data_IF_590375880790
#
_entry.id   IF_590375880790
#
_cell.length_a   1.000
_cell.length_b   1.000
_cell.length_c   1.000
_cell.angle_alpha   90.00
_cell.angle_beta   90.00
_cell.angle_gamma   90.00
#
_symmetry.space_group_name_H-M   'P 1'
#
loop_
_entity.id
_entity.type
_entity.pdbx_description
1 polymer ?
#
# COMPACT_ATOMS: atom_id res chain seq x y z
N UNK A 1 11.45 -10.32 -25.11
CA UNK A 1 11.08 -9.92 -23.77
C UNK A 1 11.57 -10.48 -22.31
N UNK A 2 12.11 -11.60 -22.31
CA UNK A 2 12.10 -12.13 -21.20
C UNK A 2 13.68 -12.16 -20.70
N UNK A 3 14.22 -13.49 -20.48
CA UNK A 3 16.29 -13.29 -20.27
C UNK A 3 16.69 -13.03 -21.51
N UNK A 4 17.54 -12.85 -21.48
CA UNK A 4 18.49 -12.64 -22.65
C UNK A 4 19.34 -13.96 -22.61
N UNK A 5 20.26 -14.09 -23.90
CA UNK A 5 20.74 -15.36 -23.66
C UNK A 5 21.87 -15.76 -22.80
N UNK A 6 22.81 -14.21 -22.87
CA UNK A 6 23.42 -14.20 -22.01
C UNK A 6 23.21 -14.12 -20.15
N UNK A 7 22.57 -14.05 -20.11
CA UNK A 7 21.42 -14.17 -18.30
C UNK A 7 21.17 -15.73 -18.73
N UNK A 8 20.72 -15.88 -19.54
CA UNK A 8 20.54 -17.51 -19.60
C UNK A 8 22.28 -18.33 -19.15
N UNK A 9 22.87 -17.73 -20.09
CA UNK A 9 24.20 -18.57 -20.14
C UNK A 9 24.95 -18.48 -18.67
N UNK A 10 24.88 -17.06 -17.64
CA UNK A 10 25.03 -17.35 -16.68
C UNK A 10 24.56 -18.02 -15.62
N UNK A 11 23.07 -18.29 -15.85
CA UNK A 11 22.44 -18.80 -14.65
C UNK A 11 22.47 -20.25 -14.69
N UNK A 12 22.77 -21.19 -16.21
CA UNK A 12 23.10 -22.43 -16.24
C UNK A 12 24.72 -23.07 -15.74
N UNK A 13 25.58 -21.51 -15.78
CA UNK A 13 26.81 -21.51 -16.03
C UNK A 13 27.02 -21.87 -14.20
N UNK A 14 26.32 -21.40 -13.62
CA UNK A 14 26.27 -21.33 -12.17
C UNK A 14 25.32 -22.18 -11.15
N UNK A 15 24.37 -23.11 -11.94
CA UNK A 15 23.65 -23.87 -11.61
C UNK A 15 24.29 -25.20 -11.00
N UNK A 16 24.81 -25.88 -9.95
CA UNK A 16 25.01 -26.98 -9.76
C UNK A 16 24.34 -28.15 -10.05
N UNK A 17 22.76 -28.00 -10.23
CA UNK A 17 21.66 -29.17 -10.61
C UNK A 17 20.46 -28.15 -11.68
N UNK A 18 19.58 -29.53 -12.15
CA UNK A 18 18.70 -29.10 -13.62
C UNK A 18 17.79 -27.90 -12.44
N UNK A 19 17.38 -28.60 -11.69
CA UNK A 19 16.26 -27.58 -10.22
C UNK A 19 16.86 -26.69 -9.84
N UNK A 20 17.98 -26.35 -9.25
CA UNK A 20 18.47 -25.39 -9.62
C UNK A 20 18.63 -23.95 -10.05
N UNK A 21 18.55 -24.64 -11.71
CA UNK A 21 18.94 -23.48 -12.66
C UNK A 21 17.84 -23.05 -13.04
N UNK A 22 16.16 -24.05 -12.84
CA UNK A 22 15.07 -23.67 -13.06
C UNK A 22 14.73 -22.94 -12.39
N UNK A 23 14.95 -23.02 -10.72
CA UNK A 23 14.61 -21.81 -9.96
C UNK A 23 15.14 -20.52 -9.98
N UNK A 24 16.81 -20.47 -10.78
CA UNK A 24 17.21 -19.01 -11.14
C UNK A 24 16.53 -18.59 -11.95
N UNK A 25 16.34 -19.18 -12.81
CA UNK A 25 15.32 -18.73 -14.01
C UNK A 25 14.07 -18.40 -13.53
N UNK A 26 12.77 -18.38 -12.73
CA UNK A 26 11.79 -18.53 -12.57
C UNK A 26 12.50 -16.98 -11.57
N UNK A 27 13.76 -17.12 -10.50
CA UNK A 27 13.85 -16.23 -9.61
C UNK A 27 14.00 -14.77 -10.76
N UNK A 28 14.93 -14.63 -11.72
CA UNK A 28 15.71 -13.66 -12.73
C UNK A 28 14.18 -13.48 -13.04
N UNK A 29 13.22 -14.48 -14.02
CA UNK A 29 11.71 -13.75 -14.35
C UNK A 29 10.95 -12.75 -13.68
N UNK A 30 10.26 -13.05 -12.00
CA UNK A 30 9.75 -12.60 -11.17
C UNK A 30 10.94 -11.32 -10.74
N UNK A 31 12.40 -11.58 -10.87
CA UNK A 31 13.03 -9.96 -11.11
C UNK A 31 12.71 -9.27 -11.89
N UNK A 32 12.51 -9.69 -12.87
CA UNK A 32 12.20 -8.67 -14.51
C UNK A 32 10.56 -8.11 -14.66
N UNK A 33 9.84 -8.49 -13.58
CA UNK A 33 8.60 -8.11 -13.04
C UNK A 33 7.52 -9.19 -13.79
N UNK A 34 7.71 -10.31 -14.03
CA UNK A 34 6.70 -11.32 -14.37
C UNK A 34 6.27 -12.24 -13.73
N UNK A 35 5.18 -12.33 -13.00
CA UNK A 35 4.73 -13.43 -11.85
C UNK A 35 4.10 -14.27 -12.56
N UNK A 36 3.42 -14.76 -13.06
CA UNK A 36 3.00 -15.38 -13.77
C UNK A 36 3.62 -16.72 -14.47
N UNK A 37 4.68 -17.07 -14.98
CA UNK A 37 5.43 -17.66 -15.69
C UNK A 37 5.74 -18.95 -15.25
N UNK A 38 5.38 -20.12 -15.90
CA UNK A 38 5.64 -21.68 -15.57
C UNK A 38 6.75 -22.19 -15.95
N UNK A 39 7.99 -22.83 -15.98
CA UNK A 39 8.74 -23.71 -16.19
C UNK A 39 8.19 -25.05 -16.03
N UNK A 40 8.20 -25.74 -17.31
CA UNK A 40 7.84 -26.94 -17.70
C UNK A 40 9.34 -27.56 -18.55
N UNK A 41 9.63 -28.94 -17.46
CA UNK A 41 10.24 -29.37 -18.04
C UNK A 41 9.82 -30.85 -17.83
N UNK A 42 10.33 -31.82 -19.26
CA UNK A 42 10.72 -33.04 -19.67
C UNK A 42 11.25 -33.95 -18.94
N UNK A 43 10.89 -35.36 -18.41
CA UNK A 43 12.01 -36.36 -18.34
C UNK A 43 13.44 -36.07 -18.84
N UNK A 44 14.55 -36.73 -18.06
CA UNK A 44 15.71 -36.54 -19.41
C UNK A 44 15.80 -37.34 -20.41
N UNK A 45 16.07 -36.90 -21.80
CA UNK A 45 16.33 -37.89 -22.59
C UNK A 45 17.95 -37.75 -23.77
N UNK A 46 18.74 -38.89 -23.29
CA UNK A 46 19.83 -38.94 -23.65
C UNK A 46 20.91 -37.46 -22.81
N UNK A 47 20.46 -37.42 -21.62
CA UNK A 47 21.23 -36.26 -20.95
C UNK A 47 20.91 -34.82 -20.98
N UNK A 48 19.56 -35.04 -21.67
CA UNK A 48 19.83 -33.37 -22.23
C UNK A 48 17.90 -33.37 -21.20
N UNK A 49 17.62 -32.18 -20.67
CA UNK A 49 16.23 -31.87 -20.28
C UNK A 49 15.65 -30.04 -21.45
N UNK A 50 14.93 -30.52 -21.59
CA UNK A 50 13.63 -29.86 -22.54
C UNK A 50 13.03 -29.05 -21.21
N UNK A 51 13.34 -27.18 -21.32
CA UNK A 51 12.50 -26.59 -20.44
C UNK A 51 11.68 -25.30 -21.41
N UNK A 52 10.35 -25.44 -21.52
CA UNK A 52 9.61 -24.81 -21.93
C UNK A 52 8.98 -23.52 -20.37
N UNK A 53 9.30 -22.25 -20.89
CA UNK A 53 8.69 -21.42 -20.07
C UNK A 53 7.09 -21.36 -20.59
N UNK A 54 6.51 -21.22 -20.23
CA UNK A 54 5.07 -21.11 -20.26
C UNK A 54 4.20 -19.78 -19.62
N UNK A 55 3.87 -18.43 -20.43
CA UNK A 55 2.98 -17.48 -19.75
C UNK A 55 1.91 -17.89 -18.81
N UNK A 56 1.20 -18.18 -17.88
CA UNK A 56 -0.05 -18.13 -17.18
C UNK A 56 -1.09 -16.74 -17.68
N UNK A 57 -2.34 -17.21 -17.80
CA UNK A 57 -2.66 -16.05 -17.74
C UNK A 57 -3.62 -16.25 -16.13
N UNK A 58 -4.08 -14.97 -15.65
CA UNK A 58 -4.75 -15.24 -14.37
C UNK A 58 -6.45 -15.70 -14.98
N UNK A 59 -6.91 -16.70 -14.60
CA UNK A 59 -8.09 -17.09 -14.50
C UNK A 59 -9.16 -16.39 -13.75
N UNK A 60 -9.73 -17.16 -12.63
CA UNK A 60 -10.43 -16.39 -11.78
C UNK A 60 -9.78 -15.41 -10.60
N UNK A 61 -10.40 -14.56 -9.43
CA UNK A 61 -10.26 -13.54 -8.57
C UNK A 61 -11.18 -13.91 -8.07
N UNK A 62 -10.75 -14.54 -6.44
CA UNK A 62 -11.79 -15.48 -5.66
C UNK A 62 -11.40 -14.50 -4.05
N UNK A 63 -12.02 -14.94 -3.22
CA UNK A 63 -12.22 -14.34 -1.70
C UNK A 63 -13.38 -13.09 -1.55
N UNK A 64 -12.53 -12.66 -0.28
CA UNK A 64 -13.65 -11.57 0.28
C UNK A 64 -13.90 -10.46 -0.76
N UNK A 65 -15.22 -10.27 -0.75
CA UNK A 65 -15.76 -8.96 -1.97
C UNK A 65 -14.43 -7.46 -1.98
N UNK A 66 -14.83 -7.13 -0.48
CA UNK A 66 -13.49 -6.02 -0.69
C UNK A 66 -12.39 -6.48 -0.93
N UNK A 67 -11.26 -7.45 -0.66
CA UNK A 67 -10.18 -7.31 -1.35
C UNK A 67 -10.17 -8.01 -2.92
N UNK A 68 -11.23 -8.48 -3.07
CA UNK A 68 -11.19 -8.80 -4.66
C UNK A 68 -11.96 -8.15 -5.35
N UNK A 69 -12.32 -6.65 -4.59
CA UNK A 69 -12.60 -5.03 -5.37
C UNK A 69 -11.28 -4.68 -6.18
N UNK A 70 -10.00 -5.18 -5.38
CA UNK A 70 -8.99 -4.51 -5.83
C UNK A 70 -8.39 -5.24 -7.08
N UNK A 71 -8.59 -6.71 -7.28
CA UNK A 71 -8.03 -7.78 -8.40
C UNK A 71 -8.87 -7.97 -9.17
N UNK A 72 -10.30 -7.70 -9.28
CA UNK A 72 -10.97 -8.46 -10.07
C UNK A 72 -11.01 -8.81 -11.40
N UNK A 73 -10.61 -7.06 -11.84
CA UNK A 73 -10.28 -6.70 -13.21
C UNK A 73 -8.69 -7.63 -13.85
N UNK A 74 -8.23 -8.32 -12.99
CA UNK A 74 -7.21 -8.76 -13.48
C UNK A 74 -7.47 -10.00 -13.95
N UNK A 75 -9.01 -10.57 -13.62
CA UNK A 75 -9.09 -12.10 -14.76
C UNK A 75 -8.95 -11.85 -15.92
N UNK A 76 -8.65 -12.92 -16.75
CA UNK A 76 -8.28 -12.82 -18.02
C UNK A 76 -7.10 -12.14 -18.34
N UNK A 77 -5.79 -11.38 -17.68
CA UNK A 77 -4.79 -10.91 -17.64
C UNK A 77 -3.65 -12.15 -18.04
N UNK A 78 -3.19 -11.62 -19.43
CA UNK A 78 -2.00 -12.72 -19.97
C UNK A 78 -0.63 -12.17 -19.43
N UNK A 79 -0.69 -11.19 -19.08
CA UNK A 79 0.74 -10.41 -18.75
C UNK A 79 1.10 -10.10 -17.52
N UNK A 80 0.46 -10.25 -16.50
CA UNK A 80 0.10 -9.49 -15.03
C UNK A 80 1.79 -9.17 -14.49
N UNK A 81 1.75 -8.12 -14.55
CA UNK A 81 3.30 -7.34 -14.03
C UNK A 81 3.65 -8.00 -12.85
N UNK A 82 4.48 -7.56 -11.91
CA UNK A 82 4.73 -7.36 -10.64
C UNK A 82 3.79 -6.16 -9.98
N UNK A 83 4.91 -5.08 -11.02
CA UNK A 83 4.66 -3.64 -10.28
C UNK A 83 2.56 -3.41 -10.40
N UNK A 84 2.11 -3.83 -11.48
CA UNK A 84 0.67 -3.90 -11.43
C UNK A 84 -0.05 -4.76 -10.55
N UNK A 85 0.50 -5.88 -10.30
CA UNK A 85 0.14 -6.73 -8.69
C UNK A 85 0.54 -5.57 -7.78
N UNK A 86 1.48 -5.28 -7.48
CA UNK A 86 1.93 -4.76 -6.09
C UNK A 86 1.18 -3.34 -5.64
N UNK A 87 0.83 -2.77 -6.88
CA UNK A 87 0.16 -1.30 -6.77
C UNK A 87 -0.89 -1.83 -6.22
N UNK A 88 -1.65 -2.84 -6.88
CA UNK A 88 -3.27 -2.98 -5.84
C UNK A 88 -3.10 -3.91 -4.89
N UNK A 89 -1.58 -4.61 -4.56
CA UNK A 89 -1.63 -4.79 -3.06
C UNK A 89 -1.62 -3.99 -2.01
N UNK A 90 -1.12 -2.79 -2.60
CA UNK A 90 -0.79 -1.71 -1.59
C UNK A 90 -2.57 -1.21 -1.08
N UNK A 91 -3.06 -0.91 -1.88
CA UNK A 91 -4.09 -0.31 -1.77
C UNK A 91 -4.83 -1.38 -1.08
N UNK A 92 -5.08 -2.62 -1.15
CA UNK A 92 -6.01 -3.80 -1.04
C UNK A 92 -5.09 -3.73 0.33
N UNK A 93 -3.97 -4.04 0.86
CA UNK A 93 -3.76 -3.98 2.35
C UNK A 93 -3.84 -2.84 3.16
N UNK A 94 -3.98 -1.49 2.91
CA UNK A 94 -4.16 -0.31 3.41
C UNK A 94 -5.92 -0.38 3.73
N UNK A 95 -6.76 -1.06 2.91
CA UNK A 95 -8.28 -1.00 2.93
C UNK A 95 -8.45 -2.04 3.46
N UNK A 96 -7.63 -3.37 3.96
CA UNK A 96 -8.00 -4.34 4.65
C UNK A 96 -7.29 -3.93 6.46
N UNK A 97 -6.24 -3.46 6.51
CA UNK A 97 -5.42 -3.14 7.25
C UNK A 97 -6.52 -1.89 8.50
N UNK A 98 -7.23 -1.42 7.91
CA UNK A 98 -8.34 -0.45 7.97
C UNK A 98 -9.32 -0.73 8.51
N UNK A 99 -9.81 -1.74 7.88
CA UNK A 99 -11.11 -2.44 8.33
C UNK A 99 -10.98 -3.97 9.33
N UNK A 100 -9.54 -3.96 9.58
CA UNK A 100 -9.25 -5.23 10.81
C UNK A 100 -9.10 -6.28 10.22
N UNK A 101 -8.81 -6.38 9.04
CA UNK A 101 -9.09 -7.71 8.13
C UNK A 101 -7.42 -8.15 7.82
N UNK A 102 -6.89 -8.88 8.02
CA UNK A 102 -5.83 -9.70 7.23
C UNK A 102 -6.00 -10.72 6.11
N UNK A 103 -5.09 -11.02 4.83
CA UNK A 103 -5.70 -11.43 3.92
C UNK A 103 -4.03 -12.04 3.79
N UNK A 104 -4.00 -13.14 2.81
CA UNK A 104 -3.57 -14.01 1.83
C UNK A 104 -3.83 -14.33 0.67
N UNK A 105 -2.93 -13.95 -0.20
CA UNK A 105 -3.11 -14.71 -1.66
C UNK A 105 -2.45 -15.43 -1.33
N UNK A 106 -3.20 -16.81 -2.58
CA UNK A 106 -2.32 -17.89 -2.78
C UNK A 106 -2.67 -18.14 -4.35
N UNK A 107 -1.65 -18.63 -5.14
CA UNK A 107 -1.72 -18.98 -6.54
C UNK A 107 -1.88 -20.52 -6.95
N UNK A 108 -3.33 -20.74 -7.24
CA UNK A 108 -4.08 -22.33 -7.44
C UNK A 108 -4.16 -22.17 -9.25
N UNK A 109 -3.03 -23.18 -9.69
CA UNK A 109 -3.36 -23.82 -10.88
C UNK A 109 -5.15 -24.09 -11.43
N UNK A 110 -5.73 -23.39 -12.00
CA UNK A 110 -7.22 -23.94 -12.46
C UNK A 110 -7.39 -25.24 -12.92
N UNK A 111 -8.49 -25.94 -12.10
CA UNK A 111 -8.93 -27.10 -12.22
C UNK A 111 -8.93 -27.52 -13.96
N UNK A 112 -9.78 -26.78 -14.51
CA UNK A 112 -10.36 -26.59 -16.21
C UNK A 112 -8.97 -26.62 -17.07
N UNK A 113 -7.97 -25.57 -16.69
CA UNK A 113 -6.93 -24.99 -18.02
C UNK A 113 -5.81 -24.87 -16.73
N UNK A 114 -4.91 -25.70 -17.30
CA UNK A 114 -3.57 -25.70 -16.55
C UNK A 114 -2.48 -24.71 -16.91
N UNK A 115 -3.05 -24.09 -18.14
CA UNK A 115 -2.19 -22.21 -18.87
C UNK A 115 -2.91 -21.20 -18.07
N UNK A 116 -4.15 -21.54 -16.68
CA UNK A 116 -4.33 -20.32 -15.96
C UNK A 116 -4.13 -20.70 -14.67
N UNK A 117 -4.05 -19.51 -13.59
CA UNK A 117 -3.60 -19.27 -12.32
C UNK A 117 -4.94 -18.61 -11.71
N UNK A 118 -5.32 -19.32 -10.94
CA UNK A 118 -6.34 -18.34 -9.65
C UNK A 118 -5.58 -17.91 -8.77
N UNK A 119 -6.38 -16.73 -8.66
CA UNK A 119 -5.85 -16.01 -7.49
C UNK A 119 -7.07 -15.86 -6.29
N UNK A 120 -6.72 -16.63 -5.18
CA UNK A 120 -7.59 -16.97 -3.87
C UNK A 120 -7.08 -16.10 -2.97
N UNK A 121 -7.70 -14.90 -2.17
CA UNK A 121 -7.66 -14.07 -1.67
C UNK A 121 -8.65 -14.53 -0.39
N UNK A 122 -7.43 -15.09 0.63
CA UNK A 122 -7.85 -15.90 2.34
C UNK A 122 -8.22 -14.69 3.13
N UNK A 123 -9.30 -14.21 3.72
CA UNK A 123 -9.62 -12.77 4.62
C UNK A 123 -9.68 -13.72 6.06
N UNK A 124 -9.08 -13.12 6.78
CA UNK A 124 -9.45 -13.61 8.26
C UNK A 124 -9.33 -12.46 9.54
N UNK A 125 -10.03 -11.84 10.36
CA UNK A 125 -10.27 -10.96 11.22
C UNK A 125 -9.02 -10.24 12.10
N UNK A 126 -8.38 -9.28 11.99
CA UNK A 126 -7.17 -9.32 12.91
C UNK A 126 -7.47 -8.81 14.10
N UNK A 127 -7.69 -9.84 15.10
CA UNK A 127 -7.64 -9.98 16.69
C UNK A 127 -6.96 -8.87 17.17
N UNK A 128 -6.06 -7.83 16.70
CA UNK A 128 -4.61 -6.59 17.03
C UNK A 128 -5.38 -5.42 16.80
N UNK A 129 -6.67 -5.52 15.65
CA UNK A 129 -7.01 -4.45 14.94
C UNK A 129 -7.32 -3.12 16.06
N UNK A 130 -6.72 -2.04 16.38
CA UNK A 130 -7.50 -0.90 16.78
C UNK A 130 -8.07 -0.08 16.00
N UNK A 131 -9.63 -0.15 16.23
CA UNK A 131 -10.30 0.96 15.45
C UNK A 131 -10.06 2.55 15.76
N UNK A 132 -9.95 3.23 16.86
CA UNK A 132 -9.83 4.12 16.85
C UNK A 132 -8.23 4.22 18.05
N UNK A 133 -7.77 5.55 17.54
CA UNK A 133 -6.21 5.97 18.02
C UNK A 133 -6.37 7.45 18.56
N UNK A 134 -5.67 7.79 19.59
CA UNK A 134 -5.51 9.47 20.42
C UNK A 134 -3.82 9.56 20.22
N UNK A 135 -3.59 10.63 19.59
CA UNK A 135 -2.43 11.13 19.83
C UNK A 135 -2.29 12.10 20.79
N UNK A 136 -1.26 12.50 21.76
CA UNK A 136 -0.89 13.57 22.90
C UNK A 136 0.33 13.75 22.58
N UNK A 137 0.23 15.01 22.31
CA UNK A 137 2.02 15.51 21.72
C UNK A 137 2.09 16.77 22.96
N UNK A 138 3.43 17.03 23.13
CA UNK A 138 3.70 18.04 23.85
C UNK A 138 5.22 18.48 23.65
N UNK A 139 5.32 19.69 22.28
CA UNK A 139 6.95 19.78 21.87
C UNK A 139 7.42 21.13 21.94
N UNK A 140 8.79 21.21 21.84
CA UNK A 140 9.58 22.65 21.82
C UNK A 140 10.07 23.26 20.23
N UNK A 141 9.27 22.42 19.67
CA UNK A 141 9.51 22.38 18.06
C UNK A 141 8.73 23.84 17.61
N UNK A 142 8.38 24.52 18.24
CA UNK A 142 8.17 26.36 17.93
C UNK A 142 8.89 26.65 17.44
N UNK A 143 8.56 27.82 16.26
CA UNK A 143 9.48 28.93 16.10
C UNK A 143 9.19 30.35 17.14
N UNK A 144 10.19 31.38 16.92
CA UNK A 144 10.40 32.81 17.74
C UNK A 144 9.05 33.13 17.38
N UNK A 145 8.04 32.98 16.35
CA UNK A 145 7.33 33.73 15.84
C UNK A 145 5.80 33.14 16.48
N UNK A 146 5.34 31.62 16.34
CA UNK A 146 3.63 30.92 16.59
C UNK A 146 3.98 30.49 18.12
N UNK A 147 5.19 30.67 18.56
CA UNK A 147 5.17 30.22 20.30
C UNK A 147 6.42 29.20 19.98
N UNK A 148 7.23 28.86 21.19
CA UNK A 148 8.02 27.94 21.60
C UNK A 148 7.83 26.70 22.03
N UNK A 149 6.61 26.38 22.67
CA UNK A 149 5.55 24.90 22.87
C UNK A 149 4.43 24.77 22.52
N UNK A 150 4.47 23.59 21.90
CA UNK A 150 3.14 23.25 21.06
C UNK A 150 2.01 22.17 22.00
N UNK A 151 1.19 22.22 22.00
CA UNK A 151 0.46 21.36 22.25
C UNK A 151 -0.70 20.93 20.64
N UNK A 152 -0.40 18.98 20.65
CA UNK A 152 -1.27 18.41 20.03
C UNK A 152 -2.25 17.66 20.26
N UNK A 153 -3.45 17.64 19.80
CA UNK A 153 -3.93 16.82 20.33
C UNK A 153 -4.97 16.08 18.38
N UNK A 154 -4.16 14.71 18.30
CA UNK A 154 -5.10 13.87 17.26
C UNK A 154 -5.77 12.59 17.70
N UNK A 155 -6.54 12.57 16.52
CA UNK A 155 -7.33 11.65 16.65
C UNK A 155 -7.48 10.63 15.37
N UNK A 156 -7.76 9.35 15.29
CA UNK A 156 -7.86 8.62 13.73
C UNK A 156 -9.21 7.28 14.29
N UNK A 157 -9.32 6.85 13.69
CA UNK A 157 -11.26 6.37 13.50
C UNK A 157 -11.14 5.51 12.45
N UNK A 158 -10.88 4.19 12.00
CA UNK A 158 -10.93 3.22 10.66
C UNK A 158 -12.29 2.71 11.03
N UNK A 159 -13.18 2.52 9.59
CA UNK A 159 -14.61 1.95 9.56
C UNK A 159 -14.37 1.09 8.94
N UNK A 160 -14.72 -0.78 9.29
CA UNK A 160 -15.14 -1.56 8.11
C UNK A 160 -14.99 -1.84 7.18
N UNK A 161 -15.13 -0.89 6.26
CA UNK A 161 -15.03 -1.09 4.80
C UNK A 161 -13.90 -0.12 4.44
N UNK A 162 -12.96 0.44 5.30
CA UNK A 162 -11.15 0.80 5.14
C UNK A 162 -11.46 2.50 4.94
N UNK A 163 -12.97 2.98 5.30
CA UNK A 163 -12.70 4.31 5.36
C UNK A 163 -12.22 5.08 6.56
N UNK A 164 -11.05 5.71 6.51
CA UNK A 164 -10.32 6.39 7.63
C UNK A 164 -10.94 8.28 7.96
N UNK A 165 -11.40 8.24 8.74
CA UNK A 165 -11.68 9.64 9.43
C UNK A 165 -10.43 10.08 10.51
N UNK A 166 -9.64 10.96 9.82
CA UNK A 166 -8.52 11.83 11.33
C UNK A 166 -8.96 13.48 11.46
N UNK A 167 -8.57 13.66 12.71
CA UNK A 167 -8.34 14.82 12.75
C UNK A 167 -7.13 15.44 13.55
N UNK A 168 -6.85 16.42 14.14
CA UNK A 168 -5.94 16.82 14.36
C UNK A 168 -6.14 18.56 14.83
N UNK A 169 -5.98 19.11 16.09
CA UNK A 169 -5.98 20.57 17.01
C UNK A 169 -4.58 20.44 17.45
N UNK A 170 -4.24 21.70 16.65
CA UNK A 170 -2.78 22.13 17.06
C UNK A 170 -2.67 23.43 17.99
N UNK A 171 -2.19 23.67 18.98
CA UNK A 171 -2.59 24.86 19.79
C UNK A 171 -0.82 25.77 19.84
N UNK A 172 -0.17 26.68 20.20
CA UNK A 172 1.04 27.17 20.91
C UNK A 172 0.69 27.47 21.99
N UNK A 173 1.58 27.12 23.14
CA UNK A 173 1.31 27.06 24.71
C UNK A 173 2.53 28.41 25.10
N UNK A 174 1.98 29.30 25.59
CA UNK A 174 3.00 30.19 26.31
C UNK A 174 4.16 29.69 27.23
N UNK A 175 5.43 30.05 27.04
CA UNK A 175 6.21 29.95 28.22
C UNK A 175 5.70 29.96 29.59
N UNK A 176 5.69 29.15 30.46
CA UNK A 176 5.58 29.42 31.76
C UNK A 176 5.93 31.09 32.31
N UNK A 177 5.11 32.20 32.73
CA UNK A 177 5.41 33.28 33.34
C UNK A 177 5.86 34.53 32.22
N UNK A 178 5.20 34.42 30.94
CA UNK A 178 5.31 35.12 29.93
C UNK A 178 4.16 35.45 29.78
N UNK A 179 3.55 36.82 29.60
CA UNK A 179 3.02 37.32 29.12
C UNK A 179 2.39 37.49 27.54
N UNK A 180 1.89 36.92 27.01
CA UNK A 180 1.16 36.48 25.51
C UNK A 180 0.91 37.75 25.00
N UNK A 181 1.10 38.88 25.14
CA UNK A 181 0.24 40.07 24.24
C UNK A 181 -0.06 39.77 23.01
N UNK A 182 -0.82 39.26 22.08
CA UNK A 182 -0.93 39.43 20.78
C UNK A 182 -0.40 38.28 19.92
N UNK A 183 -0.17 37.12 20.38
CA UNK A 183 0.50 35.74 20.00
C UNK A 183 0.02 34.99 20.05
N UNK A 184 -1.21 34.18 19.23
CA UNK A 184 -1.94 33.16 19.35
C UNK A 184 -1.80 32.26 17.94
N UNK A 185 -1.95 30.98 18.32
CA UNK A 185 -1.77 30.11 16.67
C UNK A 185 -2.95 28.79 17.18
N UNK A 186 -3.83 28.60 16.51
CA UNK A 186 -4.48 27.57 16.47
C UNK A 186 -4.63 26.85 15.18
N UNK A 187 -4.78 26.00 14.72
CA UNK A 187 -4.73 24.87 13.64
C UNK A 187 -5.70 23.61 14.39
N UNK A 188 -6.72 23.48 12.84
CA UNK A 188 -7.84 22.52 13.16
C UNK A 188 -7.70 21.88 11.71
N UNK A 189 -7.47 20.52 12.13
CA UNK A 189 -7.26 19.44 10.57
C UNK A 189 -8.36 18.32 10.91
N UNK A 190 -9.17 18.14 9.56
CA UNK A 190 -10.24 17.07 9.71
C UNK A 190 -9.99 16.28 8.12
N UNK A 191 -9.63 15.15 7.66
CA UNK A 191 -9.53 14.14 6.99
C UNK A 191 -10.88 13.22 7.42
N UNK A 192 -11.23 13.02 5.52
CA UNK A 192 -11.71 11.82 5.47
C UNK A 192 -11.37 10.90 4.10
N UNK A 193 -10.47 9.93 4.05
CA UNK A 193 -10.15 9.38 2.99
C UNK A 193 -10.51 7.86 2.82
N UNK A 194 -10.56 7.14 2.03
CA UNK A 194 -10.55 5.57 1.57
C UNK A 194 -10.05 5.40 0.47
N UNK A 195 -8.90 4.15 0.81
CA UNK A 195 -8.43 3.25 -0.67
C UNK A 195 -9.06 2.68 -1.37
N UNK A 196 -9.44 2.93 -3.09
CA UNK A 196 -9.91 2.18 -3.95
C UNK A 196 -9.21 1.07 -4.75
N UNK A 197 -9.49 0.52 -5.78
CA UNK A 197 -8.49 -0.30 -6.79
C UNK A 197 -7.91 0.83 -7.79
N UNK A 198 -7.99 2.04 -7.77
CA UNK A 198 -7.30 2.74 -8.72
C UNK A 198 -6.88 3.77 -7.76
N UNK A 199 -6.87 4.12 -6.52
CA UNK A 199 -6.49 4.73 -5.31
C UNK A 199 -7.01 5.09 -4.62
N UNK A 200 -5.82 6.13 -3.78
CA UNK A 200 -6.49 6.43 -2.19
C UNK A 200 -7.15 8.21 -2.44
N UNK A 201 -8.19 8.39 -2.31
CA UNK A 201 -8.90 9.55 -2.45
C UNK A 201 -9.54 9.88 -1.00
N UNK A 202 -9.34 11.28 -1.30
CA UNK A 202 -10.24 11.64 0.81
C UNK A 202 -10.50 13.61 0.18
N UNK A 203 -11.03 13.58 1.22
CA UNK A 203 -11.26 15.07 1.49
C UNK A 203 -10.54 15.81 2.68
N UNK A 204 -9.79 16.81 3.20
CA UNK A 204 -9.23 17.34 3.65
C UNK A 204 -9.88 18.90 4.14
N UNK A 205 -10.11 19.07 5.15
CA UNK A 205 -10.76 20.29 5.29
C UNK A 205 -9.37 20.87 6.57
N UNK A 206 -9.07 21.62 6.44
CA UNK A 206 -7.95 22.86 7.93
C UNK A 206 -8.22 23.92 7.88
N UNK A 207 -8.52 24.69 9.17
CA UNK A 207 -8.45 26.00 9.47
C UNK A 207 -7.65 26.44 10.37
N UNK A 208 -6.30 27.60 9.76
CA UNK A 208 -5.42 28.02 10.99
C UNK A 208 -5.85 29.28 11.13
N UNK A 209 -5.64 29.78 12.28
CA UNK A 209 -5.43 30.89 12.93
C UNK A 209 -4.31 31.38 13.74
N UNK A 210 -3.98 32.53 13.02
CA UNK A 210 -2.52 33.08 13.71
C UNK A 210 -2.46 34.71 13.65
N UNK A 211 -2.45 34.79 15.05
CA UNK A 211 -2.30 36.35 15.39
C UNK A 211 -1.01 36.65 16.16
N UNK A 212 -0.47 37.47 15.57
CA UNK A 212 0.95 38.41 15.87
C UNK A 212 1.24 39.75 16.09
N UNK A 213 1.88 40.33 17.09
CA UNK A 213 1.74 41.88 17.36
C UNK A 213 1.51 42.78 15.87
N UNK A 214 1.37 42.25 14.72
CA UNK A 214 1.48 43.23 13.41
C UNK A 214 0.43 43.17 13.09
N UNK A 215 -0.62 42.53 13.90
CA UNK A 215 -2.22 42.47 13.00
C UNK A 215 -2.13 40.98 13.06
N UNK A 216 -3.77 40.35 12.75
CA UNK A 216 -4.87 38.74 12.63
C UNK A 216 -4.26 38.90 11.24
N UNK A 217 -4.03 37.97 11.12
CA UNK A 217 -3.72 37.41 9.94
C UNK A 217 -4.62 35.76 9.83
N UNK A 218 -6.07 36.16 9.03
CA UNK A 218 -7.03 34.97 9.24
C UNK A 218 -6.74 34.44 8.02
N UNK A 219 -6.41 33.07 8.31
CA UNK A 219 -6.29 31.87 6.90
C UNK A 219 -7.64 31.29 6.98
N UNK A 220 -8.26 31.41 5.41
CA UNK A 220 -9.29 31.13 5.36
C UNK A 220 -9.38 29.67 5.40
N UNK A 221 -10.49 28.72 6.02
CA UNK A 221 -10.42 27.28 5.96
C UNK A 221 -10.19 26.85 3.77
N UNK A 222 -8.88 25.86 4.34
CA UNK A 222 -8.80 25.39 2.78
C UNK A 222 -8.81 23.71 2.27
N UNK A 223 -10.52 23.84 1.64
CA UNK A 223 -11.16 22.37 1.05
C UNK A 223 -9.88 21.62 0.35
N UNK A 224 -9.11 20.71 0.60
CA UNK A 224 -8.33 20.37 -0.48
C UNK A 224 -9.03 18.55 -0.82
N UNK A 225 -9.45 18.43 -2.39
CA UNK A 225 -9.34 17.08 -2.63
C UNK A 225 -7.93 16.61 -3.35
N UNK A 226 -7.59 15.50 -2.57
CA UNK A 226 -6.16 15.03 -2.70
C UNK A 226 -6.77 13.84 -3.94
N UNK A 227 -5.93 13.66 -5.03
CA UNK A 227 -6.34 12.62 -6.09
C UNK A 227 -4.51 12.62 -6.27
N UNK A 228 -4.97 10.62 -5.72
CA UNK A 228 -3.47 10.01 -6.20
C UNK A 228 -3.61 9.39 -7.28
#
# INVERSE_FOLDING_TARGET
HHLSLLELDTIFSNAKTPSQAILLVNAATYAKGHLLVKMLYSSPVNGVIHVHAQQATVGTVQGDDMIRGHFGDLAGDVNLTRQEFSTREVLASLQSDRAGVDYKVSYQTSANDTTRVDLVFNASPDEEHDSTDFIVQLGNQGSRFAGRYFFDLGFKHDFSGGTQISGGYETAISEWGESRDGEDYHQLQLKLDKPFSFGLYGVEASHTEYVRDLGVINIPATVCVIPN
#
